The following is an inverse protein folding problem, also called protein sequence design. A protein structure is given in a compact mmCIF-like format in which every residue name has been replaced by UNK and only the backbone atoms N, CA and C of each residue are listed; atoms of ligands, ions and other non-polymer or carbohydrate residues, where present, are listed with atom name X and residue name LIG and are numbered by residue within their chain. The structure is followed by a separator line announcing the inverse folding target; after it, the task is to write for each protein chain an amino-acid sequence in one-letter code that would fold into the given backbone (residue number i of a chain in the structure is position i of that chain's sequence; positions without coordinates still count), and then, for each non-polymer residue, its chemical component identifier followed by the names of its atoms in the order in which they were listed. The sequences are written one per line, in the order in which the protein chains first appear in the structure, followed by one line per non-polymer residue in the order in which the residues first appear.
data_IF_724760116783
#
_entry.id   IF_724760116783
#
_cell.length_a   1.000
_cell.length_b   1.000
_cell.length_c   1.000
_cell.angle_alpha   90.00
_cell.angle_beta   90.00
_cell.angle_gamma   90.00
#
_symmetry.space_group_name_H-M   'P 1'
#
loop_
_entity.id
_entity.type
_entity.pdbx_description
1 polymer ?
#
# COMPACT_ATOMS: atom_id res chain seq x y z
N UNK A 1 -31.87 -36.16 -19.56
CA UNK A 1 -31.83 -36.60 -18.02
C UNK A 1 -30.38 -36.29 -17.60
N UNK A 2 -29.69 -36.30 -16.55
CA UNK A 2 -28.76 -36.63 -15.93
C UNK A 2 -27.54 -35.30 -16.38
N UNK A 3 -27.54 -34.42 -15.93
CA UNK A 3 -26.14 -34.02 -15.16
C UNK A 3 -25.31 -34.90 -14.40
N UNK A 4 -24.16 -35.14 -14.44
CA UNK A 4 -23.41 -35.91 -13.72
C UNK A 4 -22.05 -35.01 -13.30
N UNK A 5 -21.81 -34.32 -12.40
CA UNK A 5 -20.80 -33.05 -11.92
C UNK A 5 -19.07 -33.72 -12.36
N UNK A 6 -18.18 -32.95 -12.65
CA UNK A 6 -16.97 -33.12 -12.59
C UNK A 6 -16.28 -33.25 -11.60
N UNK A 7 -16.52 -34.11 -10.72
CA UNK A 7 -15.82 -34.48 -9.49
C UNK A 7 -14.39 -34.63 -9.91
N UNK A 8 -13.83 -33.84 -8.41
CA UNK A 8 -12.65 -34.14 -8.22
C UNK A 8 -11.24 -34.00 -8.47
N UNK A 9 -10.70 -32.84 -8.79
CA UNK A 9 -9.79 -32.33 -9.16
C UNK A 9 -8.43 -32.70 -8.00
N UNK A 10 -7.82 -33.91 -8.24
CA UNK A 10 -6.74 -34.08 -7.79
C UNK A 10 -5.63 -33.47 -7.62
N UNK A 11 -5.33 -32.78 -6.79
CA UNK A 11 -4.15 -32.12 -6.43
C UNK A 11 -3.17 -32.78 -5.51
N UNK A 12 -2.32 -33.87 -6.21
CA UNK A 12 -1.18 -34.59 -5.54
C UNK A 12 -0.13 -33.65 -6.13
N UNK A 13 -0.25 -32.50 -5.00
CA UNK A 13 1.21 -32.33 -5.24
C UNK A 13 1.76 -32.64 -3.37
N UNK A 14 2.74 -33.54 -3.84
CA UNK A 14 3.50 -34.27 -2.75
C UNK A 14 4.75 -32.70 -2.42
N UNK A 15 4.34 -31.83 -1.96
CA UNK A 15 5.14 -31.13 -1.05
C UNK A 15 5.36 -31.63 0.12
N UNK A 16 6.80 -31.78 0.86
CA UNK A 16 7.39 -32.65 1.67
C UNK A 16 6.81 -31.50 3.16
N UNK A 17 5.55 -32.22 3.71
CA UNK A 17 5.40 -31.68 4.88
C UNK A 17 5.92 -32.89 5.70
N UNK A 18 7.34 -32.20 5.97
CA UNK A 18 7.61 -33.40 7.86
C UNK A 18 8.38 -32.35 8.21
N UNK A 19 8.32 -31.22 7.77
CA UNK A 19 8.91 -30.39 8.94
C UNK A 19 8.76 -29.22 10.11
N UNK A 20 7.20 -29.15 9.64
CA UNK A 20 6.70 -27.98 10.30
C UNK A 20 5.14 -28.43 10.92
N UNK A 21 5.31 -29.62 11.52
CA UNK A 21 3.95 -29.91 11.84
C UNK A 21 4.21 -29.69 13.87
N UNK A 22 4.42 -28.58 14.77
CA UNK A 22 4.83 -28.31 15.42
C UNK A 22 4.52 -26.58 16.10
N UNK A 23 3.91 -25.83 14.85
CA UNK A 23 3.71 -24.39 14.96
C UNK A 23 2.10 -24.45 15.48
N UNK A 24 1.39 -23.03 16.71
CA UNK A 24 0.51 -23.03 16.84
C UNK A 24 -0.23 -22.29 15.69
N UNK A 25 0.55 -21.87 14.73
CA UNK A 25 -0.43 -20.92 13.61
C UNK A 25 -0.62 -22.06 12.59
N UNK A 26 -0.02 -23.58 12.57
CA UNK A 26 -0.91 -24.34 11.69
C UNK A 26 -1.97 -24.97 12.47
N UNK A 27 -2.45 -25.12 13.79
CA UNK A 27 -3.19 -25.70 14.90
C UNK A 27 -4.19 -24.44 13.95
N UNK A 28 -4.20 -23.17 14.21
CA UNK A 28 -5.04 -21.96 14.06
C UNK A 28 -5.48 -22.12 12.74
N UNK A 29 -4.57 -22.08 11.61
CA UNK A 29 -4.83 -22.00 10.34
C UNK A 29 -5.66 -23.46 9.78
N UNK A 30 -5.32 -24.86 10.35
CA UNK A 30 -6.50 -25.90 9.82
C UNK A 30 -7.61 -25.23 10.36
N UNK A 31 -8.24 -25.02 11.43
CA UNK A 31 -9.75 -24.73 12.54
C UNK A 31 -10.20 -23.91 11.05
N UNK A 32 -9.15 -22.64 11.23
CA UNK A 32 -9.86 -21.39 10.13
C UNK A 32 -10.39 -21.93 8.78
N UNK A 33 -9.47 -22.68 8.24
CA UNK A 33 -9.75 -23.54 7.09
C UNK A 33 -10.62 -24.41 7.19
N UNK A 34 -10.75 -25.44 7.94
CA UNK A 34 -12.00 -26.27 8.70
C UNK A 34 -13.75 -25.43 8.69
N UNK A 35 -13.36 -24.26 9.33
CA UNK A 35 -14.45 -22.85 9.73
C UNK A 35 -14.92 -22.38 8.29
N UNK A 36 -13.85 -22.19 7.09
CA UNK A 36 -14.41 -21.77 5.74
C UNK A 36 -15.27 -22.69 4.85
N UNK A 37 -14.49 -23.95 4.99
CA UNK A 37 -14.92 -25.26 4.35
C UNK A 37 -16.95 -25.69 4.99
N UNK A 38 -17.30 -24.83 6.06
CA UNK A 38 -18.09 -24.94 6.69
C UNK A 38 -19.25 -23.80 6.21
N UNK A 39 -18.56 -22.63 5.62
CA UNK A 39 -19.56 -21.44 5.65
C UNK A 39 -19.44 -21.54 4.02
N UNK A 40 -21.47 -20.59 3.77
CA UNK A 40 -21.44 -21.00 2.36
C UNK A 40 -20.72 -20.32 1.65
N UNK A 41 -20.74 -21.15 0.45
CA UNK A 41 -19.83 -20.11 -0.87
C UNK A 41 -20.33 -18.57 -1.30
N UNK A 42 -21.64 -18.22 -0.73
CA UNK A 42 -22.05 -17.01 -0.95
C UNK A 42 -21.47 -15.45 0.30
N UNK A 43 -21.08 -16.28 1.37
CA UNK A 43 -20.41 -15.43 2.34
C UNK A 43 -19.16 -15.35 1.94
N UNK A 44 -18.37 -16.96 1.34
CA UNK A 44 -16.86 -16.13 1.24
C UNK A 44 -16.62 -15.64 0.04
N UNK A 45 -17.32 -15.47 -0.60
CA UNK A 45 -17.26 -14.38 -1.81
C UNK A 45 -17.16 -12.87 -0.96
N UNK A 46 -18.01 -12.75 -0.36
CA UNK A 46 -17.70 -11.24 0.73
C UNK A 46 -16.30 -11.20 1.28
N UNK A 47 -15.93 -12.25 2.25
CA UNK A 47 -14.63 -12.47 2.61
C UNK A 47 -13.73 -11.87 1.70
N UNK A 48 -13.26 -12.46 0.38
CA UNK A 48 -12.61 -12.22 -0.62
C UNK A 48 -12.62 -10.97 -1.37
N UNK A 49 -13.79 -10.24 -1.41
CA UNK A 49 -14.29 -9.10 -1.56
C UNK A 49 -13.24 -7.80 -0.59
N UNK A 50 -13.03 -8.26 0.65
CA UNK A 50 -12.60 -7.20 1.61
C UNK A 50 -11.28 -7.42 1.76
N UNK A 51 -10.56 -8.31 0.57
CA UNK A 51 -8.80 -8.18 0.70
C UNK A 51 -8.40 -7.11 -0.61
N UNK A 52 -9.51 -7.02 -1.44
CA UNK A 52 -8.93 -5.79 -2.72
C UNK A 52 -8.39 -4.52 -2.58
N UNK A 53 -7.24 -4.18 -2.28
CA UNK A 53 -6.34 -3.14 -2.27
C UNK A 53 -6.72 -2.23 -3.51
N UNK A 54 -7.92 -2.64 -4.20
CA UNK A 54 -8.31 -1.66 -5.26
C UNK A 54 -7.58 -0.37 -5.57
N UNK A 55 -6.46 0.11 -5.43
CA UNK A 55 -6.15 1.23 -6.19
C UNK A 55 -5.82 1.62 -7.20
N UNK A 56 -7.36 1.82 -7.66
CA UNK A 56 -7.28 2.24 -9.57
C UNK A 56 -6.43 3.42 -9.89
N UNK A 57 -5.34 3.49 -9.54
CA UNK A 57 -4.67 4.70 -9.87
C UNK A 57 -4.66 4.83 -11.47
N UNK A 58 -4.76 5.60 -11.87
CA UNK A 58 -4.51 6.13 -13.64
C UNK A 58 -2.86 5.57 -13.71
N UNK A 59 -2.28 5.34 -15.47
CA UNK A 59 -1.58 4.82 -15.27
C UNK A 59 -0.21 6.04 -15.54
N UNK A 60 -1.37 7.16 -16.04
CA UNK A 60 0.14 8.06 -16.36
C UNK A 60 0.68 9.12 -15.49
N UNK A 61 0.10 8.84 -14.29
CA UNK A 61 0.41 10.39 -12.95
C UNK A 61 2.00 10.02 -12.72
N UNK A 62 2.27 8.41 -12.55
CA UNK A 62 3.37 8.03 -11.99
C UNK A 62 4.27 7.63 -13.42
N UNK A 63 4.05 8.16 -14.56
CA UNK A 63 5.59 7.50 -15.28
C UNK A 63 6.70 8.25 -15.18
N UNK A 64 8.00 7.48 -14.51
CA UNK A 64 8.98 8.26 -14.99
C UNK A 64 10.05 7.86 -16.38
N UNK A 65 10.06 9.17 -16.26
CA UNK A 65 11.10 8.82 -17.97
C UNK A 65 12.74 8.47 -17.30
N UNK A 66 13.72 7.52 -17.33
CA UNK A 66 14.97 7.14 -17.21
C UNK A 66 15.48 7.18 -18.35
N UNK A 67 16.57 8.52 -18.69
CA UNK A 67 17.21 8.72 -19.70
C UNK A 67 18.69 8.07 -19.55
N UNK A 68 18.43 6.77 -19.80
CA UNK A 68 19.59 5.94 -20.23
C UNK A 68 20.41 6.51 -21.54
N UNK A 69 22.04 6.69 -21.58
CA UNK A 69 22.64 7.26 -22.58
C UNK A 69 22.20 6.02 -23.84
N UNK A 70 21.65 5.15 -24.20
CA UNK A 70 21.52 4.26 -24.89
C UNK A 70 19.85 3.87 -25.24
N UNK A 71 18.90 4.30 -24.66
CA UNK A 71 17.61 4.12 -24.60
C UNK A 71 16.59 4.93 -23.36
N UNK A 72 15.77 5.60 -24.21
CA UNK A 72 14.93 6.20 -23.00
C UNK A 72 13.42 5.16 -22.09
N UNK A 73 14.04 4.70 -21.11
CA UNK A 73 12.85 3.69 -20.24
C UNK A 73 12.12 4.47 -19.69
N UNK A 74 10.82 4.58 -20.23
CA UNK A 74 9.28 4.65 -19.68
C UNK A 74 9.28 4.07 -18.76
N UNK A 75 8.83 3.75 -17.04
CA UNK A 75 8.73 3.14 -15.82
C UNK A 75 7.01 3.91 -15.39
N UNK A 76 6.43 2.86 -15.48
CA UNK A 76 4.86 3.18 -15.16
C UNK A 76 5.06 2.62 -13.62
N UNK A 77 5.38 3.35 -12.08
CA UNK A 77 5.09 3.28 -10.80
C UNK A 77 4.15 3.05 -10.67
N UNK A 78 3.13 3.45 -10.96
CA UNK A 78 1.08 3.11 -10.52
C UNK A 78 0.96 1.94 -10.67
N UNK A 79 1.64 1.03 -11.36
CA UNK A 79 1.34 -0.73 -10.97
C UNK A 79 2.34 -1.06 -9.91
N UNK A 80 3.05 -0.77 -9.65
CA UNK A 80 3.53 -1.24 -8.21
C UNK A 80 3.11 -0.69 -6.92
N UNK A 81 2.98 0.77 -7.28
CA UNK A 81 2.38 1.18 -6.07
C UNK A 81 1.10 0.35 -4.76
N UNK A 82 -0.07 -0.40 -5.34
CA UNK A 82 -0.81 -1.00 -4.56
C UNK A 82 0.15 -2.24 -4.09
N UNK A 83 0.79 -2.68 -4.49
CA UNK A 83 2.12 -3.31 -3.20
C UNK A 83 3.53 -3.10 -2.48
N UNK A 84 3.88 -2.12 -2.93
CA UNK A 84 4.50 -1.27 -2.28
C UNK A 84 3.61 -0.68 -0.93
N UNK A 85 2.84 -0.30 -0.87
CA UNK A 85 2.00 0.09 -0.08
C UNK A 85 1.35 -1.24 1.14
N UNK A 86 1.40 -1.98 0.51
CA UNK A 86 0.50 -3.31 0.96
C UNK A 86 2.40 -3.87 1.99
N UNK A 87 3.05 -3.84 1.56
CA UNK A 87 4.06 -4.44 2.10
C UNK A 87 5.37 -3.53 2.88
N UNK A 88 4.55 -2.02 2.49
CA UNK A 88 5.75 -1.02 3.54
C UNK A 88 4.86 -1.39 5.16
N UNK A 89 3.37 -1.78 5.14
CA UNK A 89 3.05 -2.09 6.15
C UNK A 89 2.75 -3.55 7.12
N UNK A 90 2.71 -3.97 6.43
CA UNK A 90 2.04 -5.81 6.37
C UNK A 90 3.38 -6.54 6.32
N UNK A 91 4.58 -6.65 5.67
CA UNK A 91 6.13 -6.96 5.79
C UNK A 91 6.28 -7.47 6.88
N UNK A 92 6.22 -8.78 7.01
CA UNK A 92 6.95 -9.55 8.02
C UNK A 92 8.68 -9.69 8.43
N UNK A 93 9.34 -9.71 7.35
CA UNK A 93 10.27 -9.42 7.01
C UNK A 93 10.98 -8.13 7.07
N UNK A 94 11.68 -7.60 8.07
CA UNK A 94 11.96 -6.47 8.02
C UNK A 94 12.72 -5.65 6.90
N UNK A 95 13.63 -6.67 5.94
CA UNK A 95 14.10 -6.34 4.64
C UNK A 95 13.24 -5.76 3.43
N UNK A 96 12.51 -6.38 3.31
CA UNK A 96 11.26 -6.32 2.34
C UNK A 96 10.51 -5.43 2.43
N UNK A 97 9.85 -5.19 4.07
CA UNK A 97 9.63 -4.16 4.59
C UNK A 97 10.57 -2.53 4.78
N UNK A 98 11.14 -2.95 4.58
CA UNK A 98 12.56 -1.55 4.21
C UNK A 98 12.78 -0.78 2.77
N UNK A 99 13.20 -2.10 2.10
CA UNK A 99 12.74 -1.92 0.76
C UNK A 99 11.66 -1.04 -0.15
N UNK A 100 10.52 -1.56 0.39
CA UNK A 100 9.42 -0.95 0.29
C UNK A 100 8.98 0.44 0.81
N UNK A 101 9.20 0.54 1.99
CA UNK A 101 9.40 1.94 2.45
C UNK A 101 10.57 2.69 1.54
N UNK A 102 11.60 2.68 1.27
CA UNK A 102 12.88 3.42 0.46
C UNK A 102 11.69 3.98 -0.51
N UNK A 103 11.44 2.57 -1.55
CA UNK A 103 11.16 2.78 -2.47
C UNK A 103 9.77 4.30 -2.39
N UNK A 104 8.60 3.44 -1.58
CA UNK A 104 7.61 4.98 -1.43
C UNK A 104 8.05 6.00 -0.99
N UNK A 105 9.07 6.37 -0.39
CA UNK A 105 10.00 7.35 0.15
C UNK A 105 9.92 8.25 -1.32
N UNK A 106 10.63 7.34 -2.55
CA UNK A 106 11.27 8.04 -3.33
C UNK A 106 9.92 8.44 -4.32
N UNK A 107 8.70 7.59 -4.52
CA UNK A 107 7.57 7.75 -4.91
C UNK A 107 6.72 9.36 -4.44
N UNK A 108 6.75 8.91 -3.33
CA UNK A 108 6.27 10.32 -2.53
C UNK A 108 7.24 11.72 -2.97
N UNK A 109 8.62 11.48 -2.71
CA UNK A 109 9.59 12.88 -3.17
C UNK A 109 9.06 13.40 -5.53
N UNK A 110 8.74 11.91 -5.75
CA UNK A 110 8.57 12.12 -7.11
C UNK A 110 7.23 13.15 -7.23
N UNK A 111 6.18 12.45 -6.66
CA UNK A 111 4.89 12.87 -6.40
C UNK A 111 5.44 14.46 -6.11
N UNK A 112 5.84 14.88 -5.27
CA UNK A 112 5.57 16.27 -4.58
C UNK A 112 6.82 17.10 -5.54
N UNK A 113 7.48 16.53 -6.43
CA UNK A 113 7.94 17.28 -7.44
C UNK A 113 7.22 17.44 -8.46
N UNK A 114 6.70 16.46 -8.83
CA UNK A 114 5.28 16.81 -10.08
C UNK A 114 4.48 17.62 -10.22
N UNK A 115 4.03 17.78 -8.77
CA UNK A 115 2.55 18.49 -8.78
C UNK A 115 2.54 19.86 -9.06
N UNK A 116 3.03 20.72 -9.03
CA UNK A 116 2.63 21.98 -9.96
C UNK A 116 3.31 21.79 -11.28
N UNK A 117 3.19 20.73 -11.79
CA UNK A 117 3.07 20.01 -13.44
C UNK A 117 2.06 19.48 -13.94
N UNK A 118 0.91 19.34 -13.13
CA UNK A 118 0.32 18.05 -13.26
C UNK A 118 -0.75 19.04 -13.28
N UNK A 119 -1.90 18.74 -15.12
CA UNK A 119 -3.07 19.75 -15.34
C UNK A 119 -4.13 19.34 -14.63
N UNK A 120 -4.75 20.66 -14.97
CA UNK A 120 -6.28 20.53 -13.95
C UNK A 120 -7.12 19.18 -14.34
N UNK A 121 -7.06 18.35 -15.34
CA UNK A 121 -7.81 17.42 -15.88
C UNK A 121 -7.26 16.28 -15.10
N UNK A 122 -6.23 16.10 -14.62
CA UNK A 122 -5.78 14.82 -13.63
C UNK A 122 -5.56 15.50 -12.46
N UNK A 123 -5.57 16.63 -11.89
CA UNK A 123 -5.57 17.05 -10.57
C UNK A 123 -6.16 16.78 -9.50
N UNK A 124 -7.64 15.96 -9.58
CA UNK A 124 -8.26 15.32 -8.84
C UNK A 124 -7.72 13.72 -8.81
N UNK A 125 -7.56 13.28 -9.65
CA UNK A 125 -6.98 11.81 -9.12
C UNK A 125 -5.57 11.44 -8.73
N UNK A 126 -4.72 13.18 -8.98
CA UNK A 126 -2.99 13.25 -8.29
C UNK A 126 -3.39 13.73 -6.97
N UNK A 127 -4.41 14.54 -6.73
CA UNK A 127 -4.74 14.89 -5.21
C UNK A 127 -4.94 13.72 -4.24
N UNK A 128 -5.91 13.04 -5.06
CA UNK A 128 -6.60 11.84 -4.42
C UNK A 128 -5.48 10.88 -3.77
N UNK A 129 -4.49 10.84 -4.95
CA UNK A 129 -2.82 9.89 -4.80
C UNK A 129 -2.55 10.18 -3.63
N UNK A 130 -2.24 11.64 -3.69
CA UNK A 130 -1.52 12.31 -3.00
C UNK A 130 -1.31 12.29 -1.48
N UNK A 131 -3.04 12.10 -1.45
CA UNK A 131 -3.49 11.68 -0.07
C UNK A 131 -3.05 10.88 1.02
N UNK A 132 -3.33 9.88 -0.32
CA UNK A 132 -3.23 8.65 0.36
C UNK A 132 -1.64 8.27 0.30
N UNK A 133 -0.77 8.19 -0.38
CA UNK A 133 0.48 8.53 0.03
C UNK A 133 1.06 9.26 1.05
N UNK A 134 0.47 10.23 1.50
CA UNK A 134 0.82 11.40 2.75
C UNK A 134 0.43 10.39 4.06
N UNK A 135 -1.30 9.87 4.28
CA UNK A 135 -1.80 9.30 4.92
C UNK A 135 -0.66 8.38 5.38
N UNK A 136 0.23 7.56 4.61
CA UNK A 136 0.59 6.41 4.68
C UNK A 136 1.80 7.28 5.47
N UNK A 137 2.47 7.97 4.63
CA UNK A 137 3.89 8.46 5.06
C UNK A 137 3.63 8.68 6.40
N UNK A 138 2.54 9.59 7.42
CA UNK A 138 2.43 10.26 8.67
C UNK A 138 2.37 8.50 9.67
N UNK A 139 1.46 7.61 9.52
CA UNK A 139 1.24 6.19 10.07
C UNK A 139 2.84 5.48 9.61
N UNK A 140 3.43 5.89 8.98
CA UNK A 140 5.34 5.13 9.20
C UNK A 140 5.93 6.03 9.31
N UNK A 141 5.34 7.29 10.00
CA UNK A 141 6.88 8.36 10.69
C UNK A 141 6.14 7.93 12.15
N UNK A 142 5.17 7.43 12.52
CA UNK A 142 4.91 6.38 13.66
C UNK A 142 5.66 5.40 14.20
N UNK A 143 5.95 4.76 13.08
CA UNK A 143 6.30 2.93 13.71
C UNK A 143 6.99 3.08 14.27
N UNK A 144 6.78 1.60 14.81
CA UNK A 144 7.79 0.93 15.77
C UNK A 144 8.96 0.83 15.31
N UNK A 145 9.16 0.64 14.14
CA UNK A 145 10.73 0.28 13.60
C UNK A 145 11.32 1.37 13.51
N UNK A 146 12.71 1.55 14.17
CA UNK A 146 13.32 3.03 14.26
C UNK A 146 13.85 3.53 13.00
N UNK A 147 14.26 2.60 12.14
CA UNK A 147 14.68 2.94 10.36
C UNK A 147 14.01 3.79 9.88
N UNK A 148 12.92 2.82 9.80
CA UNK A 148 11.55 3.30 9.00
C UNK A 148 10.85 4.66 9.63
N UNK A 149 10.61 4.59 10.63
CA UNK A 149 9.83 5.88 11.75
C UNK A 149 11.35 6.80 11.76
N UNK A 150 12.40 6.61 11.20
CA UNK A 150 13.43 7.96 11.20
C UNK A 150 13.25 8.36 9.77
N UNK A 151 13.14 7.12 8.49
CA UNK A 151 13.12 7.64 7.25
C UNK A 151 11.83 8.85 7.40
N UNK A 152 10.53 8.48 7.90
CA UNK A 152 9.65 9.05 7.20
C UNK A 152 9.23 10.17 7.98
N UNK A 153 9.92 10.47 9.32
CA UNK A 153 10.10 11.92 10.36
C UNK A 153 10.58 12.48 9.97
N UNK A 154 11.73 12.57 9.10
CA UNK A 154 12.72 13.43 8.96
C UNK A 154 11.96 14.11 7.49
N UNK A 155 11.50 13.24 6.46
CA UNK A 155 10.27 13.07 5.44
C UNK A 155 9.40 13.98 5.69
N UNK A 156 8.09 13.86 6.69
CA UNK A 156 6.94 14.61 6.86
C UNK A 156 7.81 16.12 7.49
N UNK A 157 9.16 16.27 8.08
CA UNK A 157 9.45 17.49 8.59
C UNK A 157 9.75 18.19 7.37
N UNK A 158 10.54 18.02 6.70
CA UNK A 158 10.84 18.73 5.28
C UNK A 158 9.42 18.93 4.35
N UNK A 159 8.73 17.59 4.64
CA UNK A 159 7.03 18.47 3.82
C UNK A 159 6.63 19.65 4.87
N UNK A 160 6.13 19.49 5.89
CA UNK A 160 5.79 20.52 6.74
C UNK A 160 6.89 21.99 6.30
N UNK A 161 8.08 21.76 6.46
CA UNK A 161 8.65 23.17 5.83
C UNK A 161 8.44 23.31 4.57
N UNK A 162 8.34 22.82 3.65
CA UNK A 162 7.87 22.69 2.25
C UNK A 162 6.51 23.58 1.86
N UNK A 163 5.73 23.10 2.62
CA UNK A 163 4.38 23.20 2.45
C UNK A 163 3.87 24.18 3.43
N UNK A 164 4.87 25.14 4.10
CA UNK A 164 4.72 26.16 5.02
C UNK A 164 5.02 27.44 4.23
N UNK A 165 6.15 27.02 3.31
CA UNK A 165 7.16 27.96 2.33
C UNK A 165 6.33 28.50 0.80
N UNK A 166 5.65 28.40 0.52
CA UNK A 166 5.47 27.47 -1.12
C UNK A 166 3.92 27.99 -1.35
N UNK A 167 3.72 28.86 -1.89
CA UNK A 167 2.54 29.48 -2.63
C UNK A 167 2.09 29.00 -4.15
N UNK A 168 2.82 28.28 -4.12
CA UNK A 168 2.70 27.86 -5.46
C UNK A 168 1.87 26.04 -5.61
N UNK A 169 1.97 25.93 -4.42
CA UNK A 169 1.34 24.18 -4.13
C UNK A 169 -0.36 24.18 -3.33
N UNK A 170 -0.80 25.61 -3.51
CA UNK A 170 -1.65 25.81 -1.97
C UNK A 170 -3.13 24.51 -2.25
N UNK A 171 -2.94 23.25 -3.44
CA UNK A 171 -4.42 22.67 -3.61
C UNK A 171 -3.29 21.25 -2.70
N UNK A 172 -2.18 21.26 -2.87
CA UNK A 172 -0.82 20.03 -2.43
C UNK A 172 -0.87 20.46 -0.65
N UNK A 173 -0.65 21.89 -0.59
CA UNK A 173 -0.54 22.15 0.61
C UNK A 173 -1.69 21.84 1.54
N UNK A 174 -3.12 22.31 1.18
CA UNK A 174 -4.71 22.36 1.54
C UNK A 174 -4.63 20.26 1.75
N UNK A 175 -4.34 19.90 1.16
CA UNK A 175 -4.43 18.16 1.32
C UNK A 175 -3.33 17.38 2.02
N UNK A 176 -2.14 17.99 2.29
CA UNK A 176 -1.48 18.21 3.71
C UNK A 176 -2.00 18.22 4.47
N UNK A 177 -2.31 19.50 5.16
CA UNK A 177 -2.91 19.64 6.08
C UNK A 177 -4.29 19.00 6.26
N UNK A 178 -4.99 18.73 5.62
CA UNK A 178 -6.08 17.55 5.47
C UNK A 178 -5.69 16.47 6.49
N UNK A 179 -4.60 16.17 5.57
CA UNK A 179 -4.15 15.15 5.77
C UNK A 179 -3.71 14.82 7.64
N UNK A 180 -2.47 15.72 8.00
CA UNK A 180 -2.24 15.88 9.03
C UNK A 180 -3.18 15.67 10.20
N UNK A 181 -4.58 16.71 10.19
CA UNK A 181 -5.89 16.86 10.99
C UNK A 181 -6.51 15.57 11.03
N UNK A 182 -6.82 14.79 10.29
CA UNK A 182 -7.10 13.39 10.08
C UNK A 182 -6.13 12.33 11.18
N UNK A 183 -5.27 12.32 11.05
CA UNK A 183 -4.42 11.45 11.80
C UNK A 183 -4.36 11.97 13.51
N UNK A 184 -4.19 13.09 13.34
CA UNK A 184 -4.65 13.62 14.77
C UNK A 184 -5.75 13.30 15.70
N UNK A 185 -6.80 13.09 14.81
CA UNK A 185 -8.47 12.79 15.57
C UNK A 185 -8.39 11.07 15.43
N UNK A 186 -7.11 10.23 14.98
CA UNK A 186 -7.36 8.73 15.35
C UNK A 186 -6.63 8.75 16.54
N UNK A 187 -5.77 9.55 16.99
CA UNK A 187 -4.84 8.73 18.43
C UNK A 187 -6.32 9.14 19.64
N UNK A 188 -7.03 10.07 19.09
CA UNK A 188 -7.46 10.57 20.64
C UNK A 188 -8.82 9.40 20.46
N UNK A 189 -9.48 8.55 19.70
CA UNK A 189 -10.03 7.17 19.91
C UNK A 189 -9.32 6.11 20.57
N UNK A 190 -8.19 6.25 20.48
CA UNK A 190 -7.25 4.90 21.04
C UNK A 190 -6.96 5.58 22.31
N UNK A 191 -6.60 6.43 23.19
CA UNK A 191 -6.24 6.63 24.26
C UNK A 191 -7.88 6.87 25.58
N UNK A 192 -9.20 6.37 25.12
CA UNK A 192 -10.66 6.31 25.93
C UNK A 192 -10.54 4.69 25.99
#
# INVERSE_FOLDING_TARGET
PLLVPLTRVQFATKVKLKEVQNSESYAVLREICLLLAYVDSSLLGSFYSGFQYHLSIPAKLLNIKLSTNDLPLNLNMGVLLPQVFFLSIHSSDFRERLYSCELLHLISCFMISRGPLVENVEQNNFTYLFRRIISLCLVLALDDQPMIRQIFNSFMIQCTNLFSCKLSMKELSKTFTESLLKVDTLHDERST
#
